data_IF_260183580872
#
_entry.id   IF_260183580872
#
_cell.length_a   1.000
_cell.length_b   1.000
_cell.length_c   1.000
_cell.angle_alpha   90.00
_cell.angle_beta   90.00
_cell.angle_gamma   90.00
#
_symmetry.space_group_name_H-M   'P 1'
#
loop_
_entity.id
_entity.type
_entity.pdbx_description
1 polymer ?
#
# COMPACT_ATOMS: atom_id res chain seq x y z
N UNK A 1 -15.94 13.18 -5.63
CA UNK A 1 -16.04 14.02 -7.22
C UNK A 1 -17.26 13.23 -8.02
N UNK A 2 -17.44 14.15 -8.55
CA UNK A 2 -18.31 13.16 -9.72
C UNK A 2 -17.87 12.76 -10.98
N UNK A 3 -17.98 11.81 -11.88
CA UNK A 3 -17.55 11.27 -13.29
C UNK A 3 -18.55 11.45 -13.36
N UNK A 4 -18.18 11.75 -15.06
CA UNK A 4 -19.05 12.10 -16.15
C UNK A 4 -18.67 11.44 -17.48
N UNK A 5 -19.68 10.64 -17.71
CA UNK A 5 -19.03 9.96 -19.78
C UNK A 5 -19.77 11.46 -20.29
N UNK A 6 -18.67 11.84 -21.00
CA UNK A 6 -18.80 12.46 -22.79
C UNK A 6 -19.39 12.17 -23.46
N UNK A 7 -20.39 12.28 -24.51
CA UNK A 7 -21.24 11.33 -26.08
C UNK A 7 -21.77 12.54 -26.55
N UNK A 8 -21.54 12.64 -27.45
CA UNK A 8 -22.32 13.62 -28.74
C UNK A 8 -21.91 15.71 -27.50
N UNK A 9 -20.63 15.46 -27.61
CA UNK A 9 -20.37 16.72 -26.64
C UNK A 9 -21.74 17.18 -25.35
N UNK A 10 -22.14 16.17 -25.06
CA UNK A 10 -23.00 16.31 -23.59
C UNK A 10 -21.93 15.92 -22.32
N UNK A 11 -22.38 15.98 -21.30
CA UNK A 11 -22.11 15.81 -20.14
C UNK A 11 -22.94 14.87 -18.99
N UNK A 12 -22.52 13.95 -18.88
CA UNK A 12 -23.72 12.25 -18.57
C UNK A 12 -22.91 12.11 -16.95
N UNK A 13 -23.38 12.27 -15.51
CA UNK A 13 -22.74 12.88 -14.85
C UNK A 13 -23.30 10.70 -14.49
N UNK A 14 -22.31 9.72 -13.76
CA UNK A 14 -22.45 8.61 -13.87
C UNK A 14 -23.07 8.21 -12.15
N UNK A 15 -23.88 6.91 -12.74
CA UNK A 15 -24.25 6.85 -11.30
C UNK A 15 -23.67 5.86 -9.93
N UNK A 16 -23.65 6.73 -9.06
CA UNK A 16 -22.23 6.01 -8.03
C UNK A 16 -23.81 4.75 -7.38
N UNK A 17 -22.83 3.59 -7.49
CA UNK A 17 -23.23 2.39 -6.69
C UNK A 17 -22.83 1.90 -5.65
N UNK A 18 -22.74 0.81 -5.32
CA UNK A 18 -21.86 0.06 -4.45
C UNK A 18 -21.15 -1.45 -4.72
N UNK A 19 -20.29 -1.64 -3.87
CA UNK A 19 -19.71 -3.21 -4.62
C UNK A 19 -20.51 -4.27 -4.17
N UNK A 20 -22.08 -3.86 -3.07
CA UNK A 20 -22.57 -5.03 -2.66
C UNK A 20 -23.96 -4.74 -3.68
N UNK A 21 -24.39 -3.97 -4.39
CA UNK A 21 -25.57 -3.84 -5.04
C UNK A 21 -24.75 -4.23 -6.34
N UNK A 22 -23.82 -4.32 -6.85
CA UNK A 22 -23.13 -5.04 -8.47
C UNK A 22 -22.82 -6.05 -7.91
N UNK A 23 -22.87 -6.81 -6.77
CA UNK A 23 -23.10 -8.07 -6.25
C UNK A 23 -21.23 -8.57 -5.98
N UNK A 24 -20.14 -7.83 -6.34
CA UNK A 24 -18.72 -7.74 -6.22
C UNK A 24 -18.75 -7.96 -4.68
N UNK A 25 -17.88 -9.17 -4.12
CA UNK A 25 -16.92 -9.52 -3.50
C UNK A 25 -15.77 -9.35 -3.01
N UNK A 26 -15.49 -9.08 -1.86
CA UNK A 26 -14.07 -8.40 -1.36
C UNK A 26 -13.21 -9.17 -1.95
N UNK A 27 -13.30 -10.41 -1.87
CA UNK A 27 -11.76 -11.44 -1.94
C UNK A 27 -11.92 -11.87 -2.96
N UNK A 28 -12.81 -12.72 -3.87
CA UNK A 28 -13.16 -13.09 -4.86
C UNK A 28 -13.55 -11.92 -6.63
N UNK A 29 -13.60 -10.85 -6.25
CA UNK A 29 -14.13 -10.11 -7.40
C UNK A 29 -12.23 -8.92 -6.98
N UNK A 30 -13.03 -8.51 -5.84
CA UNK A 30 -11.93 -6.60 -6.02
C UNK A 30 -10.94 -7.10 -5.86
N UNK A 31 -10.08 -8.33 -4.41
CA UNK A 31 -8.57 -8.19 -4.59
C UNK A 31 -8.19 -9.25 -5.75
N UNK A 32 -9.03 -9.94 -6.36
CA UNK A 32 -8.15 -10.55 -7.83
C UNK A 32 -8.27 -9.49 -9.00
N UNK A 33 -8.93 -8.80 -9.00
CA UNK A 33 -8.91 -7.02 -9.71
C UNK A 33 -7.16 -6.04 -9.67
N UNK A 34 -7.64 -6.03 -8.15
CA UNK A 34 -6.51 -5.34 -7.54
C UNK A 34 -5.40 -5.69 -7.59
N UNK A 35 -4.91 -6.76 -7.55
CA UNK A 35 -3.87 -7.48 -7.23
C UNK A 35 -3.20 -7.50 -8.66
N UNK A 36 -3.91 -7.54 -9.50
CA UNK A 36 -3.12 -7.72 -11.00
C UNK A 36 -2.97 -6.15 -11.47
N UNK A 37 -3.80 -5.06 -11.01
CA UNK A 37 -2.87 -4.00 -11.26
C UNK A 37 -3.15 -2.86 -9.78
N UNK A 38 -1.89 -3.31 -8.76
CA UNK A 38 -2.10 -2.95 -7.54
C UNK A 38 -1.59 -1.05 -7.48
N UNK A 39 -1.41 -0.65 -9.01
CA UNK A 39 -0.84 0.70 -8.68
C UNK A 39 -1.63 1.74 -8.18
N UNK A 40 -3.34 1.27 -8.71
CA UNK A 40 -4.12 2.02 -8.60
C UNK A 40 -5.09 2.38 -7.20
N UNK A 41 -3.94 1.86 -6.14
CA UNK A 41 -4.14 1.94 -4.47
C UNK A 41 -2.99 2.03 -3.78
N UNK A 42 -1.69 1.20 -4.47
CA UNK A 42 -0.33 1.47 -4.17
C UNK A 42 0.70 1.27 -5.29
N UNK A 43 1.40 2.65 -5.43
CA UNK A 43 1.80 2.51 -6.66
C UNK A 43 3.35 2.48 -6.02
N UNK A 44 4.03 1.67 -7.46
CA UNK A 44 5.39 1.53 -6.75
C UNK A 44 5.59 0.37 -6.00
N UNK A 45 4.64 -0.69 -6.28
CA UNK A 45 4.54 -2.22 -5.02
C UNK A 45 4.55 -3.33 -5.84
N UNK A 46 5.19 -4.34 -5.27
CA UNK A 46 5.22 -5.60 -5.92
C UNK A 46 4.43 -6.57 -5.02
N UNK A 47 3.19 -7.29 -5.34
CA UNK A 47 2.77 -8.24 -4.59
C UNK A 47 3.68 -9.32 -4.41
N UNK A 48 3.55 -10.24 -3.06
CA UNK A 48 4.21 -10.95 -3.20
C UNK A 48 3.55 -12.47 -2.28
N UNK A 49 2.32 -11.88 -1.57
CA UNK A 49 1.60 -12.94 -1.26
C UNK A 49 -0.24 -12.25 -1.39
N UNK A 50 -1.07 -13.20 -1.47
CA UNK A 50 -2.66 -12.81 -1.00
C UNK A 50 -2.64 -13.65 0.44
N UNK A 51 -3.62 -13.54 0.96
CA UNK A 51 -4.01 -14.12 2.41
C UNK A 51 -3.53 -14.01 3.26
N UNK A 52 -2.16 -13.84 3.54
CA UNK A 52 -1.37 -14.02 4.47
C UNK A 52 -1.49 -14.23 5.83
N UNK A 53 -0.86 -15.73 6.01
CA UNK A 53 -1.14 -16.13 7.04
C UNK A 53 0.19 -17.04 7.82
N UNK A 54 1.22 -16.29 8.81
CA UNK A 54 2.32 -16.94 8.63
C UNK A 54 2.13 -17.70 10.77
N UNK A 55 0.92 -17.39 11.42
CA UNK A 55 1.41 -17.38 12.82
C UNK A 55 0.61 -19.07 13.02
N UNK A 56 0.66 -19.43 14.12
CA UNK A 56 0.38 -21.15 14.30
C UNK A 56 -0.58 -20.76 14.56
N UNK A 57 -1.02 -19.73 15.58
CA UNK A 57 -2.84 -19.58 16.23
C UNK A 57 -3.64 -18.61 16.12
N UNK A 58 -3.73 -18.36 14.49
CA UNK A 58 -4.70 -17.22 14.39
C UNK A 58 -5.12 -17.64 12.60
N UNK A 59 -6.59 -17.30 12.67
CA UNK A 59 -7.10 -17.34 11.24
C UNK A 59 -6.92 -16.03 10.87
N UNK A 60 -6.31 -14.84 11.59
CA UNK A 60 -5.90 -13.71 10.31
C UNK A 60 -5.43 -14.04 9.60
N UNK A 61 -5.53 -12.80 8.68
CA UNK A 61 -4.65 -12.91 7.34
C UNK A 61 -4.48 -11.15 7.19
N UNK A 62 -3.61 -10.95 6.21
CA UNK A 62 -3.36 -10.06 5.81
C UNK A 62 -4.03 -10.13 3.77
N UNK A 63 -4.83 -9.11 3.22
CA UNK A 63 -5.45 -9.65 2.06
C UNK A 63 -4.67 -9.44 1.23
N UNK A 64 -3.52 -8.78 0.93
CA UNK A 64 -2.02 -8.16 0.58
C UNK A 64 -0.90 -7.97 1.10
N UNK A 65 -0.06 -8.57 0.88
CA UNK A 65 1.20 -8.44 1.31
C UNK A 65 2.28 -7.80 -0.11
N UNK A 66 2.94 -7.21 -0.63
CA UNK A 66 3.31 -5.93 -0.93
C UNK A 66 5.03 -5.81 -0.26
N UNK A 67 5.96 -5.62 -1.65
CA UNK A 67 7.03 -4.75 -1.25
C UNK A 67 7.29 -3.64 -1.84
N UNK A 68 7.66 -2.59 -1.33
CA UNK A 68 7.79 -1.13 -2.32
C UNK A 68 9.28 -1.07 -3.50
N UNK A 69 9.83 -0.14 -3.78
CA UNK A 69 10.71 0.40 -3.94
C UNK A 69 12.50 0.48 -3.05
N UNK A 70 11.59 0.75 -1.90
CA UNK A 70 12.60 0.94 -1.16
C UNK A 70 13.08 -0.43 -0.49
N UNK A 71 12.48 -2.11 -0.87
CA UNK A 71 12.18 -2.65 -0.13
C UNK A 71 12.01 -2.96 1.50
N UNK A 72 10.65 -1.66 1.46
CA UNK A 72 10.25 -2.22 2.57
C UNK A 72 9.07 -3.09 2.25
N UNK A 73 8.29 -3.78 3.21
CA UNK A 73 6.97 -4.35 3.72
C UNK A 73 5.99 -3.53 3.14
N UNK A 74 4.66 -3.95 2.61
CA UNK A 74 3.71 -3.00 2.82
C UNK A 74 2.17 -4.06 3.20
N UNK A 75 1.89 -3.51 3.91
CA UNK A 75 0.50 -4.48 4.57
C UNK A 75 -1.11 -3.71 3.76
N UNK A 76 -1.55 -4.38 2.72
CA UNK A 76 -2.43 -3.41 2.20
C UNK A 76 -3.82 -4.87 2.68
N UNK A 77 -4.97 -3.33 3.34
CA UNK A 77 -6.27 -4.28 3.84
C UNK A 77 -7.13 -3.94 2.89
N UNK A 78 -8.36 -4.95 2.56
CA UNK A 78 -9.33 -4.00 1.25
C UNK A 78 -10.65 -4.07 1.84
N UNK A 79 -11.66 -3.39 2.32
CA UNK A 79 -12.85 -3.09 2.36
C UNK A 79 -13.74 -2.71 1.44
N UNK A 80 -14.89 -3.82 1.09
CA UNK A 80 -16.07 -3.60 0.37
C UNK A 80 -17.87 -2.79 0.96
N UNK A 81 -17.22 -2.48 2.46
CA UNK A 81 -18.17 -1.56 3.42
C UNK A 81 -17.63 -0.22 3.14
N UNK A 82 -18.71 0.81 3.78
CA UNK A 82 -18.56 2.48 3.41
C UNK A 82 -17.50 2.92 4.91
N UNK A 83 -17.12 1.91 5.42
CA UNK A 83 -17.24 2.65 7.57
C UNK A 83 -15.37 2.09 7.54
N UNK A 84 -14.85 0.89 6.50
CA UNK A 84 -13.59 0.59 6.32
C UNK A 84 -13.37 0.44 8.77
N UNK A 85 -14.31 -0.11 8.99
CA UNK A 85 -14.37 -0.45 10.64
C UNK A 85 -13.45 -1.34 10.85
N UNK A 86 -12.45 -0.96 11.72
CA UNK A 86 -11.27 -1.58 12.06
C UNK A 86 -10.10 -1.68 11.09
N UNK A 87 -9.75 -1.70 10.40
CA UNK A 87 -8.83 -1.74 9.33
C UNK A 87 -7.95 -1.19 9.91
N UNK A 88 -7.54 -0.02 10.04
CA UNK A 88 -6.47 0.24 10.82
C UNK A 88 -5.87 -0.38 11.83
N UNK A 89 -6.59 -0.84 13.37
CA UNK A 89 -6.47 -1.85 13.72
C UNK A 89 -5.93 -3.60 13.58
N UNK A 90 -6.51 -3.70 12.39
CA UNK A 90 -6.04 -4.94 11.82
C UNK A 90 -4.74 -4.51 11.13
N UNK A 91 -4.33 -3.85 10.16
CA UNK A 91 -3.43 -3.34 9.65
C UNK A 91 -2.00 -3.56 10.37
N UNK A 92 -2.02 -2.22 11.33
CA UNK A 92 -0.93 -2.05 13.04
C UNK A 92 -0.75 -3.06 13.09
N UNK A 93 -1.64 -4.47 13.46
CA UNK A 93 -1.17 -5.49 13.90
C UNK A 93 -0.62 -6.12 13.20
N UNK A 94 -1.23 -6.68 11.70
CA UNK A 94 -0.06 -7.37 10.82
C UNK A 94 0.81 -6.71 10.55
N UNK A 95 1.15 -5.55 10.27
CA UNK A 95 2.26 -4.94 10.20
C UNK A 95 3.38 -4.64 11.83
N UNK A 96 2.91 -4.96 12.64
CA UNK A 96 3.93 -5.60 14.07
C UNK A 96 4.18 -6.91 13.72
N UNK A 97 3.14 -7.86 13.38
CA UNK A 97 3.63 -9.18 13.49
C UNK A 97 4.56 -9.35 12.26
N UNK A 98 4.42 -9.01 11.10
CA UNK A 98 5.47 -9.15 9.81
C UNK A 98 6.87 -8.28 10.13
N UNK A 99 7.09 -7.40 11.21
CA UNK A 99 8.46 -6.35 11.54
C UNK A 99 9.65 -6.82 11.46
N UNK A 100 9.33 -8.29 11.37
CA UNK A 100 10.79 -9.07 11.60
C UNK A 100 10.92 -10.02 11.00
N UNK A 101 10.30 -10.15 9.78
CA UNK A 101 9.92 -11.04 8.37
C UNK A 101 11.49 -10.60 7.66
N UNK A 102 12.45 -11.80 7.34
CA UNK A 102 13.94 -11.32 6.74
C UNK A 102 13.48 -11.16 5.09
N UNK A 103 14.18 -10.88 4.33
CA UNK A 103 14.21 -11.04 2.80
C UNK A 103 14.13 -12.76 2.27
N UNK A 104 15.08 -13.40 3.35
CA UNK A 104 14.65 -15.16 2.57
C UNK A 104 13.38 -15.63 2.99
N UNK A 105 12.69 -14.74 3.91
CA UNK A 105 11.38 -15.66 4.24
C UNK A 105 10.43 -14.71 3.42
N UNK A 106 10.29 -13.55 2.76
CA UNK A 106 9.89 -12.81 2.14
C UNK A 106 9.68 -13.44 0.39
N UNK A 107 10.94 -13.68 0.07
CA UNK A 107 11.42 -14.58 -1.09
C UNK A 107 10.63 -16.14 -0.85
N UNK A 108 10.65 -16.89 -0.43
CA UNK A 108 10.13 -18.11 0.21
C UNK A 108 8.23 -18.19 -0.08
N UNK A 109 7.61 -17.02 0.07
CA UNK A 109 6.14 -16.59 -0.22
C UNK A 109 6.10 -16.37 -1.10
N UNK A 110 7.13 -15.25 -1.94
CA UNK A 110 6.62 -14.82 -3.17
C UNK A 110 6.74 -16.77 -3.81
N UNK A 111 7.62 -16.48 -3.94
CA UNK A 111 7.66 -18.55 -4.67
C UNK A 111 6.66 -18.99 -4.60
N UNK A 112 6.10 -19.19 -3.25
CA UNK A 112 4.94 -19.85 -2.99
C UNK A 112 3.85 -19.30 -3.82
N UNK A 113 3.56 -17.44 -3.95
CA UNK A 113 2.73 -17.19 -4.92
C UNK A 113 2.74 -17.37 -6.24
N UNK A 114 3.88 -17.05 -6.67
CA UNK A 114 4.22 -17.53 -8.53
C UNK A 114 3.85 -18.70 -8.65
N UNK A 115 4.58 -19.99 -7.71
CA UNK A 115 3.89 -21.27 -8.13
C UNK A 115 1.84 -21.17 -8.17
N UNK A 116 1.60 -20.55 -7.58
CA UNK A 116 -0.43 -20.51 -7.48
C UNK A 116 -0.07 -20.10 -8.40
N UNK A 117 0.18 -18.67 -9.00
CA UNK A 117 -0.15 -18.06 -10.27
C UNK A 117 0.81 -18.46 -11.43
N UNK A 118 0.95 -19.68 -11.73
CA UNK A 118 1.39 -20.41 -12.36
C UNK A 118 3.04 -19.77 -13.46
N UNK A 119 3.80 -19.25 -12.73
CA UNK A 119 4.80 -17.95 -13.21
C UNK A 119 5.51 -18.95 -12.38
N UNK A 120 6.73 -19.64 -13.46
CA UNK A 120 7.62 -20.11 -13.23
C UNK A 120 9.28 -19.29 -13.06
N UNK A 121 8.91 -18.32 -12.40
CA UNK A 121 10.08 -17.18 -12.07
C UNK A 121 10.88 -17.46 -10.89
N UNK A 122 11.89 -16.72 -10.62
CA UNK A 122 12.80 -16.97 -9.29
C UNK A 122 11.95 -15.35 -8.59
N UNK A 123 11.47 -15.86 -7.40
CA UNK A 123 11.03 -15.17 -6.53
C UNK A 123 11.72 -14.08 -5.94
N UNK A 124 13.58 -14.44 -6.03
CA UNK A 124 14.22 -13.39 -5.86
C UNK A 124 15.07 -12.83 -6.43
N UNK A 125 15.20 -13.21 -7.64
CA UNK A 125 15.62 -12.47 -9.23
C UNK A 125 14.44 -11.29 -8.96
N UNK A 126 13.09 -11.52 -9.36
CA UNK A 126 12.11 -10.80 -9.53
C UNK A 126 12.19 -9.87 -8.41
N UNK A 127 12.43 -9.64 -7.01
CA UNK A 127 12.11 -8.66 -6.38
C UNK A 127 13.25 -7.93 -6.21
N UNK A 128 14.45 -8.39 -6.77
CA UNK A 128 15.96 -7.50 -6.80
C UNK A 128 15.57 -6.44 -8.10
N UNK A 129 15.21 -7.32 -8.99
CA UNK A 129 14.63 -6.37 -10.22
C UNK A 129 14.01 -5.09 -10.01
N UNK A 130 12.75 -5.41 -9.03
CA UNK A 130 11.90 -4.94 -8.77
C UNK A 130 12.56 -3.66 -7.88
N UNK A 131 13.20 -3.61 -6.88
CA UNK A 131 13.77 -2.99 -5.77
C UNK A 131 15.11 -1.75 -6.69
N UNK A 132 15.58 -2.79 -7.96
CA UNK A 132 17.02 -2.01 -8.41
C UNK A 132 17.82 -2.23 -7.66
N UNK A 133 18.04 -3.12 -6.80
CA UNK A 133 18.97 -3.36 -5.66
C UNK A 133 19.66 -4.96 -6.18
N UNK A 134 21.07 -4.72 -5.61
CA UNK A 134 21.84 -6.08 -5.37
C UNK A 134 21.39 -6.77 -4.00
N UNK A 135 21.59 -8.02 -4.05
CA UNK A 135 21.62 -8.59 -2.66
C UNK A 135 22.59 -8.17 -1.23
N UNK A 136 23.56 -7.70 -1.65
CA UNK A 136 24.56 -6.88 -0.76
C UNK A 136 23.70 -5.53 0.00
N UNK A 137 23.19 -5.15 -1.31
CA UNK A 137 22.62 -3.77 -0.94
C UNK A 137 21.43 -3.88 0.10
N UNK A 138 21.07 -4.77 0.44
CA UNK A 138 19.29 -5.02 0.95
C UNK A 138 20.06 -4.82 2.55
N UNK A 139 20.36 -3.95 3.11
CA UNK A 139 20.59 -4.20 3.89
C UNK A 139 19.85 -3.34 5.63
N UNK A 140 19.03 -2.91 4.90
CA UNK A 140 17.79 -2.34 5.49
C UNK A 140 16.57 -3.23 4.74
N UNK A 141 16.23 -4.50 4.49
CA UNK A 141 15.33 -4.93 4.00
C UNK A 141 14.47 -4.65 5.52
N UNK A 142 12.59 -4.47 4.49
CA UNK A 142 11.78 -4.22 5.68
C UNK A 142 12.26 -3.32 7.30
N UNK A 143 12.58 -2.44 7.17
CA UNK A 143 13.05 -1.55 7.89
C UNK A 143 11.99 -0.35 8.33
N UNK A 144 11.13 -0.16 7.64
CA UNK A 144 9.98 0.45 7.85
C UNK A 144 8.56 -0.51 6.97
N UNK A 145 7.75 -0.34 7.53
CA UNK A 145 6.60 -1.01 7.33
C UNK A 145 5.15 -0.02 6.88
N UNK A 146 4.85 -0.11 5.52
CA UNK A 146 3.86 0.44 4.87
C UNK A 146 2.30 0.19 5.20
N UNK A 147 1.22 0.84 5.03
CA UNK A 147 -0.37 0.59 5.38
C UNK A 147 -0.82 1.24 4.74
N UNK A 148 -1.08 0.17 3.69
CA UNK A 148 -2.57 1.10 2.16
C UNK A 148 -3.53 0.12 2.78
N UNK A 149 -5.16 0.77 3.42
CA UNK A 149 -5.99 0.80 3.49
C UNK A 149 -6.66 0.93 2.02
N UNK A 150 -7.27 0.42 1.43
CA UNK A 150 -8.64 0.92 0.38
C UNK A 150 -10.25 0.18 0.81
N UNK A 151 -10.73 1.18 0.39
CA UNK A 151 -12.28 1.17 1.35
C UNK A 151 -13.17 1.80 0.76
N UNK A 152 -13.97 1.59 0.06
CA UNK A 152 -15.69 2.71 -0.42
C UNK A 152 -15.49 3.51 0.68
N UNK A 153 -15.44 3.75 1.63
CA UNK A 153 -15.49 5.16 2.43
C UNK A 153 -15.03 4.72 3.44
N UNK A 154 -14.77 6.04 4.36
CA UNK A 154 -13.79 5.85 5.82
C UNK A 154 -14.55 6.69 6.78
N UNK A 155 -15.22 5.88 7.87
CA UNK A 155 -15.34 6.83 9.20
C UNK A 155 -14.40 8.23 9.52
N UNK A 156 -15.17 8.67 10.33
CA UNK A 156 -14.19 10.16 10.66
C UNK A 156 -13.27 9.63 12.12
N UNK A 157 -14.09 8.49 12.95
CA UNK A 157 -12.67 8.12 13.48
C UNK A 157 -11.46 7.39 12.70
N UNK A 158 -11.73 6.45 12.01
CA UNK A 158 -10.72 6.22 11.08
C UNK A 158 -9.62 6.53 10.79
N UNK A 159 -10.44 7.90 9.58
CA UNK A 159 -9.54 8.85 9.50
C UNK A 159 -8.63 10.18 10.09
N UNK A 160 -9.24 10.11 11.50
CA UNK A 160 -8.79 10.68 12.82
C UNK A 160 -6.95 9.76 13.23
N UNK A 161 -7.37 8.32 13.30
CA UNK A 161 -6.68 7.06 13.66
C UNK A 161 -5.10 7.51 12.54
N UNK A 162 -5.84 7.62 11.36
CA UNK A 162 -4.77 7.57 10.28
C UNK A 162 -4.10 8.74 10.11
N UNK A 163 -4.41 9.49 10.00
CA UNK A 163 -3.73 10.94 10.71
C UNK A 163 -3.19 11.05 11.73
N UNK A 164 -3.17 10.87 12.62
CA UNK A 164 -2.39 10.56 14.00
C UNK A 164 -1.23 9.72 13.76
N UNK A 165 -1.66 8.82 13.57
CA UNK A 165 -0.67 7.37 12.87
C UNK A 165 0.32 8.28 12.39
N UNK A 166 -0.21 9.22 11.04
CA UNK A 166 1.32 9.45 10.17
C UNK A 166 2.10 10.37 10.78
N UNK A 167 1.28 11.57 12.26
CA UNK A 167 2.33 12.24 12.79
C UNK A 167 3.33 11.67 13.97
N UNK A 168 2.79 10.49 13.75
CA UNK A 168 3.72 9.51 14.07
C UNK A 168 5.27 8.50 13.74
N UNK A 169 4.72 8.90 12.54
CA UNK A 169 5.96 8.46 11.60
C UNK A 169 5.60 6.95 10.82
N UNK A 170 4.13 6.57 11.27
CA UNK A 170 4.01 5.37 10.73
C UNK A 170 3.35 5.75 9.43
N UNK A 171 3.68 5.10 8.30
CA UNK A 171 3.31 5.35 7.02
C UNK A 171 2.19 4.43 6.72
N UNK A 172 0.80 5.33 6.52
CA UNK A 172 -0.32 4.97 7.06
C UNK A 172 -1.04 5.46 5.42
N UNK A 173 -1.77 4.98 4.31
CA UNK A 173 -2.22 5.86 3.05
C UNK A 173 -3.73 4.97 3.44
N UNK A 174 -4.43 6.05 3.01
CA UNK A 174 -6.03 5.89 2.61
C UNK A 174 -6.73 5.97 1.51
N UNK A 175 -6.82 4.81 0.39
CA UNK A 175 -7.58 5.01 -0.83
C UNK A 175 -8.92 4.95 -0.73
N UNK A 176 -10.01 5.38 -1.04
CA UNK A 176 -11.13 5.95 -1.23
C UNK A 176 -11.67 4.85 -2.57
N UNK A 177 -12.42 3.75 -2.11
CA UNK A 177 -12.59 3.25 -3.94
C UNK A 177 -14.56 3.38 -4.12
N UNK A 178 -14.36 3.74 -5.08
CA UNK A 178 -15.80 4.46 -5.38
C UNK A 178 -16.44 3.61 -6.61
N UNK A 179 -17.72 3.19 -6.72
CA UNK A 179 -17.74 2.39 -8.35
C UNK A 179 -19.11 2.91 -9.04
N UNK A 180 -19.41 3.30 -10.13
CA UNK A 180 -19.85 4.12 -11.29
C UNK A 180 -20.45 2.75 -11.79
N UNK A 181 -21.87 2.72 -12.51
CA UNK A 181 -22.48 2.04 -13.37
C UNK A 181 -22.30 2.98 -13.94
N UNK A 182 -21.55 2.14 -15.31
CA UNK A 182 -21.93 2.70 -16.99
C UNK A 182 -22.20 1.54 -17.94
N UNK A 183 -22.86 2.11 -18.39
CA UNK A 183 -23.60 0.94 -19.14
C UNK A 183 -23.86 -0.62 -18.12
N UNK A 184 -22.97 -2.08 -18.74
CA UNK A 184 -23.18 -3.50 -18.51
C UNK A 184 -22.14 -3.21 -17.60
N UNK A 185 -20.91 -2.47 -17.09
CA UNK A 185 -19.45 -2.35 -16.92
C UNK A 185 -19.80 -1.97 -15.71
N UNK A 186 -19.26 -1.95 -14.51
CA UNK A 186 -18.55 -1.15 -13.23
C UNK A 186 -17.21 -0.37 -13.19
N UNK A 187 -17.13 0.60 -13.32
CA UNK A 187 -16.21 1.45 -13.14
C UNK A 187 -15.38 1.99 -11.78
N UNK A 188 -14.57 2.14 -10.98
CA UNK A 188 -14.29 2.04 -10.01
C UNK A 188 -12.84 3.65 -10.03
N UNK A 189 -13.12 4.50 -9.10
CA UNK A 189 -12.80 5.63 -8.58
C UNK A 189 -11.49 5.22 -7.75
N UNK A 190 -10.47 5.27 -7.76
CA UNK A 190 -9.60 4.78 -6.85
C UNK A 190 -9.18 6.00 -6.04
N UNK A 191 -9.14 6.83 -5.31
CA UNK A 191 -8.70 7.88 -4.75
C UNK A 191 -8.33 8.26 -3.14
N UNK A 192 -6.80 8.54 -3.50
CA UNK A 192 -5.80 8.95 -2.21
C UNK A 192 -6.67 9.24 -1.36
N UNK A 193 -6.88 9.62 -0.47
CA UNK A 193 -7.42 10.39 0.52
C UNK A 193 -6.63 10.85 1.71
N UNK A 194 -5.72 9.79 2.24
CA UNK A 194 -4.26 10.02 3.17
C UNK A 194 -3.45 9.40 2.98
N UNK A 195 -2.64 10.84 2.76
CA UNK A 195 -2.73 11.76 2.85
C UNK A 195 -2.87 12.14 1.91
N UNK A 196 -3.27 13.58 2.05
CA UNK A 196 -4.03 14.35 1.09
C UNK A 196 -3.04 14.74 -0.38
N UNK A 197 -2.99 14.14 -1.68
CA UNK A 197 -2.04 13.82 -2.27
C UNK A 197 -1.14 15.18 -2.21
N UNK A 198 -1.45 16.23 -2.41
CA UNK A 198 -0.88 17.73 -2.70
C UNK A 198 -0.24 18.17 -1.10
N UNK A 199 -0.26 17.92 -0.17
CA UNK A 199 -0.01 17.73 0.69
C UNK A 199 1.28 16.66 1.07
N UNK A 200 0.99 15.58 0.67
CA UNK A 200 2.52 14.57 0.59
C UNK A 200 3.34 14.99 -0.30
N UNK A 201 3.61 15.72 -1.59
CA UNK A 201 4.44 16.53 -2.41
C UNK A 201 5.33 17.28 -1.62
N UNK A 202 4.06 18.39 -0.60
CA UNK A 202 4.88 19.50 0.40
C UNK A 202 5.60 18.66 1.34
N UNK A 203 5.07 17.71 1.77
CA UNK A 203 5.69 16.94 3.13
C UNK A 203 7.10 15.82 2.39
N UNK A 204 7.03 15.54 1.31
CA UNK A 204 8.27 14.75 0.66
C UNK A 204 9.28 15.98 0.61
N UNK A 205 9.32 17.14 0.31
CA UNK A 205 10.23 18.31 -0.18
C UNK A 205 10.54 18.07 1.41
N UNK A 206 10.08 18.93 1.84
CA UNK A 206 10.29 19.04 3.23
C UNK A 206 10.97 18.13 3.95
N UNK A 207 10.91 16.62 3.96
CA UNK A 207 11.71 15.80 4.73
C UNK A 207 13.14 15.55 4.05
N UNK A 208 13.26 15.66 2.15
CA UNK A 208 14.25 15.70 1.91
C UNK A 208 15.44 16.43 2.43
N UNK A 209 14.40 17.89 2.48
CA UNK A 209 15.63 19.11 2.83
C UNK A 209 16.11 19.21 4.07
N UNK A 210 15.19 18.30 5.30
CA UNK A 210 15.47 18.51 6.45
C UNK A 210 16.92 17.34 6.86
N UNK A 211 16.61 16.14 6.13
CA UNK A 211 17.22 14.58 5.66
C UNK A 211 19.34 15.37 5.39
N UNK A 212 19.42 16.31 3.93
CA UNK A 212 19.96 17.23 3.27
C UNK A 212 20.58 17.88 4.58
N UNK A 213 19.85 18.13 5.47
CA UNK A 213 20.59 19.18 6.38
C UNK A 213 21.23 18.61 7.47
N UNK A 214 20.49 17.67 7.49
CA UNK A 214 21.30 16.37 9.08
C UNK A 214 22.46 15.86 8.40
N UNK A 215 22.54 15.36 7.07
CA UNK A 215 23.80 14.85 6.73
C UNK A 215 24.62 15.85 6.16
N UNK A 216 24.40 16.90 5.72
CA UNK A 216 24.92 18.22 5.97
C UNK A 216 25.81 18.23 7.26
N UNK A 217 25.36 18.50 8.22
CA UNK A 217 25.57 18.64 9.47
C UNK A 217 26.56 17.67 10.71
N UNK A 218 26.43 16.47 10.15
CA UNK A 218 26.61 15.28 10.41
C UNK A 218 28.17 15.32 9.72
N UNK A 219 27.79 16.10 8.15
CA UNK A 219 29.24 16.20 7.61
C UNK A 219 30.38 17.26 8.73
N UNK A 220 29.58 18.06 8.78
CA UNK A 220 30.43 19.43 9.36
C UNK A 220 31.37 18.42 10.74
N UNK A 221 30.50 17.76 11.50
CA UNK A 221 30.66 17.68 12.60
C UNK A 221 31.75 16.38 12.84
N UNK A 222 32.18 15.61 11.82
CA UNK A 222 32.92 14.63 11.35
C UNK A 222 34.55 16.14 10.97
N UNK A 223 34.72 16.81 10.00
CA UNK A 223 35.91 17.29 10.22
C UNK A 223 36.38 18.20 11.26
N UNK A 224 35.57 18.36 12.14
CA UNK A 224 36.13 19.36 13.17
C UNK A 224 37.40 18.50 14.24
N UNK A 225 37.79 16.66 14.21
CA UNK A 225 38.71 15.81 14.86
C UNK A 225 39.65 15.72 14.39
N UNK A 226 40.72 17.00 13.52
CA UNK A 226 42.29 16.76 13.08
C UNK A 226 42.59 18.16 13.78
N UNK A 227 42.47 18.83 14.77
CA UNK A 227 43.09 19.61 15.27
C UNK A 227 42.76 19.86 16.91
N UNK A 228 43.31 18.58 17.61
CA UNK A 228 43.87 18.58 19.01
C UNK A 228 45.17 18.21 19.10
#
# INVERSE_FOLDING_TARGET
MALYNITNKELHALEKTTFTLEGLQERYDLQEAIKKNIDIIAPDCLVISEEFSDWEDSRRRIDLLAIDKQANLVVIELKRDETGAHMELQALRYAAMISTMSFAKACEYFQTYLKKQNCDADAKEKILEFVELDETELVDFGKDIRIVLASSDFSKELTTTAIWLRDKGVDIRCVRLTPYRFNDDVLINAEQIIPVPELEEYQVKFREKRDEQLISSQKKEKDYTWYI
#
